data_IF_268742864359
#
_entry.id   IF_268742864359
#
_cell.length_a   1.000
_cell.length_b   1.000
_cell.length_c   1.000
_cell.angle_alpha   90.00
_cell.angle_beta   90.00
_cell.angle_gamma   90.00
#
_symmetry.space_group_name_H-M   'P 1'
#
loop_
_entity.id
_entity.type
_entity.pdbx_description
1 polymer ?
#
# COMPACT_ATOMS: atom_id res chain seq x y z
N UNK A 1 62.09 -21.17 4.13
CA UNK A 1 61.73 -22.70 3.01
C UNK A 1 60.12 -22.50 3.65
N UNK A 2 59.46 -22.73 2.21
CA UNK A 2 58.17 -22.13 2.13
C UNK A 2 57.22 -21.40 2.36
N UNK A 3 57.52 -19.86 1.06
CA UNK A 3 56.60 -20.16 -0.34
C UNK A 3 55.23 -19.54 -0.13
N UNK A 4 55.48 -18.34 -1.02
CA UNK A 4 53.59 -17.81 -1.24
C UNK A 4 53.12 -18.40 -2.44
N UNK A 5 52.15 -18.77 -1.79
CA UNK A 5 51.04 -19.42 -3.29
C UNK A 5 50.49 -17.95 -3.66
N UNK A 6 50.69 -18.57 -5.18
CA UNK A 6 50.07 -17.83 -6.58
C UNK A 6 49.11 -17.78 -6.75
N UNK A 7 47.91 -16.99 -6.57
CA UNK A 7 46.48 -16.97 -7.11
C UNK A 7 46.23 -16.81 -8.35
N UNK A 8 46.21 -17.82 -9.35
CA UNK A 8 46.01 -17.50 -10.53
C UNK A 8 44.75 -17.11 -11.32
N UNK A 9 45.16 -16.45 -12.16
CA UNK A 9 44.05 -16.12 -12.80
C UNK A 9 43.59 -17.07 -14.11
N UNK A 10 41.99 -17.31 -14.40
CA UNK A 10 41.56 -18.13 -14.95
C UNK A 10 41.15 -17.15 -15.71
N UNK A 11 41.38 -17.04 -16.94
CA UNK A 11 40.51 -16.36 -18.47
C UNK A 11 39.92 -17.27 -18.95
N UNK A 12 38.83 -17.33 -19.05
CA UNK A 12 37.37 -18.02 -19.79
C UNK A 12 36.94 -17.68 -20.89
N UNK A 13 36.97 -17.60 -22.30
CA UNK A 13 36.22 -16.92 -23.55
C UNK A 13 35.11 -17.66 -24.03
N UNK A 14 34.79 -16.90 -24.60
CA UNK A 14 33.53 -17.28 -25.66
C UNK A 14 32.52 -17.63 -25.57
N UNK A 15 31.24 -17.44 -25.95
CA UNK A 15 30.26 -19.02 -25.87
C UNK A 15 28.88 -17.91 -26.51
N UNK A 16 29.18 -17.22 -27.46
CA UNK A 16 27.53 -16.45 -28.49
C UNK A 16 26.83 -17.92 -28.91
N UNK A 17 25.42 -17.53 -28.25
CA UNK A 17 24.61 -18.62 -29.56
C UNK A 17 22.90 -18.09 -28.95
N UNK A 18 22.30 -17.12 -30.07
CA UNK A 18 20.83 -17.60 -30.13
C UNK A 18 20.54 -16.79 -31.61
N UNK A 19 19.44 -17.03 -32.02
CA UNK A 19 17.99 -17.42 -31.87
C UNK A 19 17.89 -18.45 -32.46
N UNK A 20 16.62 -19.47 -32.29
CA UNK A 20 15.65 -20.02 -33.40
C UNK A 20 14.25 -19.71 -33.01
N UNK A 21 13.80 -18.74 -33.74
CA UNK A 21 12.20 -18.65 -33.89
C UNK A 21 11.50 -20.21 -34.50
N UNK A 22 10.29 -20.03 -33.56
CA UNK A 22 9.28 -21.01 -34.59
C UNK A 22 7.95 -20.21 -33.86
N UNK A 23 7.36 -19.84 -35.15
CA UNK A 23 5.76 -19.31 -35.49
C UNK A 23 4.93 -20.61 -35.01
N UNK A 24 3.94 -20.71 -34.65
CA UNK A 24 2.74 -21.28 -34.73
C UNK A 24 1.32 -20.51 -34.26
N UNK A 25 0.89 -19.77 -35.81
CA UNK A 25 -0.22 -20.21 -35.79
C UNK A 25 -1.93 -20.62 -35.12
N UNK A 26 -2.82 -19.22 -34.83
CA UNK A 26 -4.03 -19.20 -35.01
C UNK A 26 -5.17 -20.94 -35.48
N UNK A 27 -5.43 -21.09 -34.81
CA UNK A 27 -6.91 -22.16 -34.89
C UNK A 27 -8.63 -21.69 -34.51
N UNK A 28 -8.98 -20.94 -35.58
CA UNK A 28 -10.00 -20.76 -35.11
C UNK A 28 -10.93 -21.74 -36.32
N UNK A 29 -11.77 -22.40 -35.54
CA UNK A 29 -12.93 -23.48 -35.79
C UNK A 29 -14.31 -22.72 -35.35
N UNK A 30 -14.99 -22.15 -36.14
CA UNK A 30 -16.35 -21.58 -36.37
C UNK A 30 -17.43 -23.20 -36.23
N UNK A 31 -18.72 -22.26 -35.46
CA UNK A 31 -19.61 -23.56 -35.43
C UNK A 31 -21.23 -22.31 -35.93
N UNK A 32 -21.42 -22.78 -37.00
CA UNK A 32 -22.70 -22.45 -37.96
C UNK A 32 -24.10 -22.97 -36.75
N UNK A 33 -24.62 -21.83 -36.39
CA UNK A 33 -26.29 -21.52 -37.90
C UNK A 33 -26.43 -22.47 -37.69
N UNK A 34 -28.05 -22.41 -36.83
CA UNK A 34 -29.50 -23.06 -37.27
C UNK A 34 -30.72 -22.29 -36.37
N UNK A 35 -31.55 -22.03 -37.45
CA UNK A 35 -32.20 -21.16 -37.01
C UNK A 35 -34.00 -22.11 -37.30
N UNK A 36 -34.70 -21.97 -36.01
CA UNK A 36 -35.96 -22.44 -36.29
C UNK A 36 -36.68 -22.48 -34.43
N UNK A 37 -37.99 -21.64 -34.65
CA UNK A 37 -39.05 -21.53 -35.36
C UNK A 37 -40.13 -20.34 -34.81
N UNK A 38 -40.80 -20.03 -35.09
CA UNK A 38 -41.62 -19.07 -34.52
C UNK A 38 -43.43 -19.25 -34.01
N UNK A 39 -42.86 -19.96 -32.68
CA UNK A 39 -44.06 -20.26 -32.49
C UNK A 39 -45.32 -19.62 -31.25
N UNK A 40 -46.58 -18.91 -31.49
CA UNK A 40 -46.87 -17.85 -31.00
C UNK A 40 -47.60 -18.93 -30.01
N UNK A 41 -47.60 -18.13 -28.72
CA UNK A 41 -48.74 -18.99 -27.98
C UNK A 41 -49.09 -17.47 -26.34
N UNK A 42 -49.67 -16.80 -26.84
CA UNK A 42 -50.68 -15.89 -25.41
C UNK A 42 -50.67 -16.64 -24.46
N UNK A 43 -50.45 -16.06 -23.05
CA UNK A 43 -51.37 -16.11 -21.78
C UNK A 43 -50.36 -15.01 -20.90
N UNK A 44 -51.04 -14.57 -20.57
CA UNK A 44 -51.43 -12.97 -19.89
C UNK A 44 -50.28 -13.43 -17.98
N UNK A 45 -49.73 -13.24 -17.56
CA UNK A 45 -49.36 -13.09 -16.10
C UNK A 45 -49.05 -11.62 -15.93
N UNK A 46 -49.90 -11.10 -15.07
CA UNK A 46 -49.79 -10.32 -14.20
C UNK A 46 -48.94 -10.00 -12.99
N UNK A 47 -48.43 -9.61 -12.30
CA UNK A 47 -48.14 -8.82 -11.59
C UNK A 47 -47.56 -9.76 -9.90
N UNK A 48 -46.41 -10.56 -9.77
CA UNK A 48 -45.76 -10.81 -8.77
C UNK A 48 -44.61 -9.70 -9.16
N UNK A 49 -44.66 -9.08 -7.81
CA UNK A 49 -43.28 -8.15 -7.68
C UNK A 49 -41.66 -9.21 -7.11
N UNK A 50 -40.62 -9.44 -7.76
CA UNK A 50 -39.74 -9.93 -7.17
C UNK A 50 -39.73 -10.35 -5.77
N UNK A 51 -39.31 -11.46 -5.38
CA UNK A 51 -39.11 -11.91 -4.17
C UNK A 51 -37.72 -11.02 -3.64
N UNK A 52 -36.89 -10.99 -4.26
CA UNK A 52 -35.42 -10.06 -3.85
C UNK A 52 -35.93 -8.68 -3.96
N UNK A 53 -35.43 -7.64 -3.21
CA UNK A 53 -35.58 -6.26 -3.59
C UNK A 53 -34.41 -5.96 -4.95
N UNK A 54 -34.51 -5.29 -5.48
CA UNK A 54 -32.95 -4.71 -6.66
C UNK A 54 -32.12 -3.96 -5.51
N UNK A 55 -31.09 -4.32 -5.70
CA UNK A 55 -30.12 -3.61 -5.42
C UNK A 55 -30.11 -2.01 -5.20
N UNK A 56 -30.35 -1.42 -4.61
CA UNK A 56 -30.46 0.41 -4.09
C UNK A 56 -29.62 1.29 -5.11
N UNK A 57 -29.78 1.74 -5.96
CA UNK A 57 -29.43 2.20 -7.11
C UNK A 57 -29.14 3.04 -5.58
N UNK A 58 -27.03 3.57 -6.04
CA UNK A 58 -26.64 4.62 -5.23
C UNK A 58 -27.41 5.88 -5.69
N UNK A 59 -28.00 6.69 -4.70
CA UNK A 59 -28.61 8.08 -4.55
C UNK A 59 -27.22 8.77 -6.04
N UNK A 60 -26.03 8.60 -5.39
CA UNK A 60 -24.99 9.59 -6.76
C UNK A 60 -25.87 8.80 -8.63
N UNK A 61 -26.00 7.68 -8.44
CA UNK A 61 -26.31 7.25 -9.91
C UNK A 61 -27.13 7.38 -10.23
N UNK A 62 -28.47 8.54 -9.96
CA UNK A 62 -29.75 8.71 -10.06
C UNK A 62 -29.83 9.96 -10.79
N UNK A 63 -28.58 11.04 -11.23
CA UNK A 63 -28.42 12.22 -11.63
C UNK A 63 -29.30 13.32 -10.97
N UNK A 64 -30.21 13.08 -9.86
CA UNK A 64 -30.75 14.27 -9.37
C UNK A 64 -29.63 15.12 -8.35
N UNK A 65 -29.67 16.38 -8.50
CA UNK A 65 -29.16 16.74 -7.27
C UNK A 65 -29.06 16.53 -5.72
N UNK A 66 -27.84 16.30 -5.03
CA UNK A 66 -27.96 15.72 -3.99
C UNK A 66 -28.56 16.94 -3.12
N UNK A 67 -29.46 16.76 -1.95
CA UNK A 67 -30.60 17.26 -1.25
C UNK A 67 -29.28 18.07 -0.37
N UNK A 68 -29.88 19.16 -0.78
CA UNK A 68 -28.93 20.64 0.68
C UNK A 68 -29.22 19.86 2.06
N UNK A 69 -27.86 19.87 2.72
CA UNK A 69 -27.94 19.37 3.92
C UNK A 69 -28.84 20.14 4.97
N UNK A 70 -29.69 21.30 4.71
CA UNK A 70 -31.10 21.58 5.15
C UNK A 70 -32.31 21.08 5.27
N UNK A 71 -32.18 20.14 4.17
CA UNK A 71 -33.27 19.70 3.49
C UNK A 71 -33.07 17.68 4.25
N UNK A 72 -32.40 17.53 4.57
CA UNK A 72 -31.84 16.41 5.36
C UNK A 72 -32.06 16.38 6.69
N UNK A 73 -32.24 17.96 7.43
CA UNK A 73 -32.64 17.98 9.45
C UNK A 73 -31.35 17.53 9.34
N UNK A 74 -29.99 18.03 8.94
CA UNK A 74 -28.53 18.05 9.51
C UNK A 74 -28.03 18.89 10.08
N UNK A 75 -28.61 20.31 10.28
CA UNK A 75 -28.76 21.55 11.25
C UNK A 75 -29.57 21.72 12.20
N UNK A 76 -30.51 20.57 12.72
CA UNK A 76 -30.85 20.05 13.56
C UNK A 76 -29.57 19.78 14.90
N UNK A 77 -29.25 20.37 15.57
CA UNK A 77 -28.23 19.44 17.19
C UNK A 77 -28.85 18.07 16.95
N UNK A 78 -27.88 17.59 16.74
CA UNK A 78 -28.11 15.81 17.29
C UNK A 78 -28.34 16.14 18.64
N UNK A 79 -29.61 14.75 18.72
CA UNK A 79 -29.95 14.37 20.16
C UNK A 79 -29.39 14.15 20.99
N UNK A 80 -29.42 15.03 22.35
CA UNK A 80 -28.75 14.17 23.51
C UNK A 80 -28.38 13.00 23.59
N UNK A 81 -27.44 12.38 23.94
CA UNK A 81 -27.40 11.18 23.98
C UNK A 81 -28.36 10.54 25.17
N UNK A 82 -28.96 9.46 24.87
CA UNK A 82 -30.17 8.66 25.88
C UNK A 82 -28.80 8.76 27.43
N UNK A 83 -29.39 8.94 28.85
CA UNK A 83 -28.48 8.45 29.49
C UNK A 83 -29.04 7.43 30.05
N UNK A 84 -28.45 6.22 29.78
CA UNK A 84 -28.59 4.92 29.90
C UNK A 84 -27.51 4.66 30.65
N UNK A 85 -28.20 3.90 31.38
CA UNK A 85 -27.96 3.22 32.99
C UNK A 85 -26.34 2.44 32.68
N UNK A 86 -25.80 2.20 33.71
CA UNK A 86 -24.44 1.30 33.12
C UNK A 86 -24.58 0.07 33.00
N UNK A 87 -25.90 -0.44 33.45
CA UNK A 87 -26.46 -1.92 33.21
C UNK A 87 -26.94 -2.39 31.81
N UNK A 88 -27.44 -1.20 31.29
CA UNK A 88 -27.78 -1.04 29.92
C UNK A 88 -26.65 -1.03 29.12
N UNK A 89 -25.60 -0.20 28.80
CA UNK A 89 -24.34 0.17 28.66
C UNK A 89 -23.26 -0.86 28.17
N UNK A 90 -23.52 -1.92 29.47
CA UNK A 90 -22.43 -3.09 29.10
C UNK A 90 -23.53 -4.23 28.05
N UNK A 91 -24.83 -4.07 28.77
CA UNK A 91 -25.40 -4.83 27.49
C UNK A 91 -25.64 -4.80 26.21
N UNK A 92 -24.95 -3.54 25.60
CA UNK A 92 -25.23 -3.54 24.35
C UNK A 92 -23.55 -3.34 23.95
N UNK A 93 -22.56 -3.18 24.56
CA UNK A 93 -21.02 -3.53 24.00
C UNK A 93 -20.87 -4.38 22.85
N UNK A 94 -21.85 -5.93 23.25
CA UNK A 94 -21.93 -6.74 21.81
C UNK A 94 -22.36 -6.50 20.84
N UNK A 95 -23.14 -5.56 20.63
CA UNK A 95 -24.28 -5.07 19.52
C UNK A 95 -23.18 -3.80 19.02
N UNK A 96 -22.93 -2.93 19.95
CA UNK A 96 -21.79 -2.09 19.71
C UNK A 96 -20.86 -2.44 19.18
N UNK A 97 -19.53 -3.89 19.41
CA UNK A 97 -18.74 -4.25 18.61
C UNK A 97 -18.98 -4.68 17.26
N UNK A 98 -20.03 -5.63 17.06
CA UNK A 98 -21.01 -5.76 15.82
C UNK A 98 -21.47 -4.90 15.08
N UNK A 99 -21.36 -3.37 15.32
CA UNK A 99 -21.82 -2.42 14.60
C UNK A 99 -23.15 -2.46 14.60
N UNK A 100 -24.02 -2.80 15.35
CA UNK A 100 -25.22 -3.15 15.45
C UNK A 100 -26.22 -2.33 16.13
N UNK A 101 -25.72 -1.11 16.48
CA UNK A 101 -26.61 -0.27 17.47
C UNK A 101 -26.93 0.93 16.49
N UNK A 102 -27.88 1.50 17.15
CA UNK A 102 -28.70 3.12 16.49
C UNK A 102 -27.46 4.06 16.92
N UNK A 103 -27.57 4.80 15.64
CA UNK A 103 -26.52 6.02 16.37
C UNK A 103 -26.16 7.19 17.45
N UNK A 104 -27.90 6.67 17.89
CA UNK A 104 -27.23 7.20 19.49
C UNK A 104 -27.21 6.48 20.58
N UNK A 105 -27.29 5.19 20.66
CA UNK A 105 -26.54 4.11 21.87
C UNK A 105 -25.06 4.07 20.89
N UNK A 106 -24.71 4.21 19.93
CA UNK A 106 -23.36 4.00 19.54
C UNK A 106 -22.59 5.18 20.31
N UNK A 107 -22.83 6.58 20.55
CA UNK A 107 -22.75 7.51 20.82
C UNK A 107 -22.87 7.21 22.37
N UNK A 108 -23.44 6.72 22.97
CA UNK A 108 -23.90 7.16 24.33
C UNK A 108 -22.94 5.72 25.02
N UNK A 109 -22.30 4.57 24.36
CA UNK A 109 -21.58 3.74 24.54
C UNK A 109 -20.26 4.58 24.34
N UNK A 110 -19.64 5.02 23.65
CA UNK A 110 -18.64 5.60 23.28
C UNK A 110 -18.36 6.84 24.32
N UNK A 111 -19.02 7.84 24.37
CA UNK A 111 -19.25 8.56 25.84
C UNK A 111 -19.00 7.33 26.80
N UNK A 112 -19.63 6.29 27.38
CA UNK A 112 -19.03 5.33 28.44
C UNK A 112 -17.48 4.72 28.45
N UNK A 113 -17.47 4.12 27.42
CA UNK A 113 -16.04 3.62 27.31
C UNK A 113 -14.68 4.68 27.76
N UNK A 114 -15.21 6.20 27.06
CA UNK A 114 -14.32 7.20 28.23
C UNK A 114 -14.29 7.71 29.44
N UNK A 115 -14.91 6.99 30.22
CA UNK A 115 -15.13 7.27 31.69
C UNK A 115 -15.32 6.03 32.31
N UNK A 116 -15.52 4.43 31.84
CA UNK A 116 -14.98 3.33 32.18
C UNK A 116 -14.12 2.44 31.53
N UNK A 117 -13.18 2.53 32.56
CA UNK A 117 -11.74 0.89 31.77
C UNK A 117 -12.28 -0.03 31.91
N UNK A 118 -13.46 -0.69 32.36
CA UNK A 118 -13.44 -2.30 32.59
C UNK A 118 -14.34 -2.22 31.38
N UNK A 119 -15.22 -1.66 31.10
CA UNK A 119 -16.27 -1.46 29.74
C UNK A 119 -15.18 -1.29 28.67
N UNK A 120 -14.27 -0.16 28.72
CA UNK A 120 -13.74 -0.43 27.50
C UNK A 120 -12.47 -1.93 27.24
N UNK A 121 -11.68 -2.38 27.68
CA UNK A 121 -11.24 -3.66 28.10
C UNK A 121 -12.17 -4.72 27.56
N UNK A 122 -13.30 -4.40 28.03
CA UNK A 122 -14.06 -5.90 27.20
C UNK A 122 -14.59 -5.23 25.85
N UNK A 123 -14.83 -3.85 25.78
CA UNK A 123 -15.20 -3.29 24.36
C UNK A 123 -14.19 -4.08 23.50
N UNK A 124 -12.61 -3.69 23.66
CA UNK A 124 -11.57 -3.89 23.12
C UNK A 124 -11.67 -5.92 22.51
N UNK A 125 -11.58 -6.72 23.89
CA UNK A 125 -11.90 -8.03 23.59
C UNK A 125 -13.17 -8.34 22.33
N UNK A 126 -13.95 -7.84 22.56
CA UNK A 126 -15.14 -8.19 21.43
C UNK A 126 -15.15 -8.07 20.37
N UNK A 127 -14.44 -6.25 20.26
CA UNK A 127 -13.80 -6.34 18.55
C UNK A 127 -12.96 -7.01 18.26
N UNK A 128 -11.68 -7.62 19.14
CA UNK A 128 -10.86 -8.67 18.61
C UNK A 128 -11.40 -9.88 18.50
N UNK A 129 -12.42 -10.08 19.35
CA UNK A 129 -13.06 -11.58 18.43
C UNK A 129 -14.08 -12.02 17.18
N UNK A 130 -14.89 -10.62 17.09
CA UNK A 130 -15.66 -9.80 15.76
C UNK A 130 -14.60 -10.37 14.34
N UNK A 131 -13.12 -10.00 14.74
CA UNK A 131 -12.65 -10.53 13.59
C UNK A 131 -12.25 -12.09 12.96
N UNK A 132 -11.81 -12.58 14.58
CA UNK A 132 -12.33 -13.78 14.10
C UNK A 132 -13.63 -14.63 13.61
N UNK A 133 -15.02 -13.71 14.00
CA UNK A 133 -16.46 -14.24 13.36
C UNK A 133 -16.25 -14.05 12.46
N UNK A 134 -15.93 -12.94 11.80
CA UNK A 134 -16.00 -11.94 10.07
C UNK A 134 -15.31 -13.11 9.05
N UNK A 135 -15.92 -13.76 8.66
CA UNK A 135 -15.39 -14.13 7.35
C UNK A 135 -15.18 -13.14 6.23
N UNK A 136 -13.82 -13.35 5.88
CA UNK A 136 -13.24 -12.64 5.05
C UNK A 136 -14.32 -12.09 4.15
N UNK A 137 -14.52 -11.04 4.05
CA UNK A 137 -15.55 -10.76 2.71
C UNK A 137 -14.99 -10.90 1.22
N UNK A 138 -15.17 -11.57 0.43
CA UNK A 138 -14.08 -11.31 -0.92
C UNK A 138 -14.31 -10.04 -1.54
N UNK A 139 -13.37 -9.49 -0.98
CA UNK A 139 -12.75 -8.04 -1.57
C UNK A 139 -12.70 -7.77 -3.09
N UNK A 140 -13.78 -8.43 -3.69
CA UNK A 140 -13.66 -7.83 -5.38
C UNK A 140 -14.43 -6.61 -5.55
N UNK A 141 -13.41 -5.44 -4.95
CA UNK A 141 -13.69 -4.14 -5.13
C UNK A 141 -13.21 -4.21 -6.56
N UNK A 142 -13.62 -2.89 -6.82
CA UNK A 142 -13.51 -1.87 -8.05
C UNK A 142 -11.51 -1.70 -7.72
N UNK A 143 -11.00 -2.09 -8.45
CA UNK A 143 -9.39 -1.60 -8.50
C UNK A 143 -9.22 -0.09 -8.24
N UNK A 144 -9.71 0.90 -9.25
CA UNK A 144 -10.28 2.06 -8.83
C UNK A 144 -10.60 2.58 -7.51
N UNK A 145 -10.90 1.99 -6.78
CA UNK A 145 -12.19 2.47 -5.66
C UNK A 145 -10.74 3.52 -5.16
N UNK A 146 -9.67 2.24 -4.75
CA UNK A 146 -8.13 3.12 -3.76
C UNK A 146 -7.99 4.54 -4.28
N UNK A 147 -8.00 4.60 -5.72
CA UNK A 147 -7.82 6.02 -6.17
C UNK A 147 -9.07 6.88 -6.19
N UNK A 148 -10.24 6.31 -6.38
CA UNK A 148 -11.42 7.44 -5.82
C UNK A 148 -11.18 8.28 -4.70
N UNK A 149 -11.16 7.07 -3.33
CA UNK A 149 -11.06 7.73 -2.22
C UNK A 149 -10.57 8.48 -1.73
N UNK A 150 -8.36 8.14 -2.37
CA UNK A 150 -7.28 8.81 -2.53
C UNK A 150 -7.64 10.66 -2.81
N UNK A 151 -8.66 10.36 -3.94
CA UNK A 151 -8.55 12.07 -4.75
C UNK A 151 -9.55 12.22 -4.04
N UNK A 152 -10.43 11.97 -3.84
CA UNK A 152 -11.39 12.55 -2.82
C UNK A 152 -11.24 13.03 -0.98
N UNK A 153 -10.50 12.87 -0.89
CA UNK A 153 -9.53 12.86 0.44
C UNK A 153 -8.68 13.90 0.24
N UNK A 154 -8.10 13.44 -1.12
CA UNK A 154 -6.99 15.09 -1.12
C UNK A 154 -7.62 16.12 -1.00
N UNK A 155 -8.75 15.83 -1.89
CA UNK A 155 -9.80 17.49 -2.55
C UNK A 155 -10.26 17.87 -1.06
N UNK A 156 -10.46 17.34 -0.14
CA UNK A 156 -10.82 17.69 1.22
C UNK A 156 -9.83 17.87 2.17
N UNK A 157 -8.79 17.53 1.69
CA UNK A 157 -7.46 17.86 2.34
C UNK A 157 -6.15 17.85 1.93
N UNK A 158 -5.58 18.81 1.21
CA UNK A 158 -4.88 19.02 0.11
C UNK A 158 -3.19 18.71 0.73
N UNK A 159 -2.58 17.76 0.29
CA UNK A 159 -0.81 17.54 0.46
C UNK A 159 -0.26 18.92 1.20
N UNK A 160 0.40 18.84 2.11
CA UNK A 160 1.02 19.93 2.92
C UNK A 160 1.86 20.89 2.02
N UNK A 161 2.64 19.66 0.92
CA UNK A 161 3.66 19.98 0.22
C UNK A 161 3.30 19.32 -1.20
N UNK A 162 2.64 20.31 -2.03
CA UNK A 162 2.24 19.54 -3.39
C UNK A 162 3.10 19.13 -4.44
N UNK A 163 2.99 18.13 -5.43
CA UNK A 163 3.95 17.57 -6.14
C UNK A 163 3.48 18.38 -7.12
N UNK A 164 4.65 18.91 -7.94
CA UNK A 164 4.57 19.36 -9.00
C UNK A 164 3.84 18.74 -10.07
N UNK A 165 3.38 18.82 -11.15
CA UNK A 165 2.65 18.13 -12.37
C UNK A 165 4.05 17.14 -13.41
N UNK A 166 5.03 18.20 -13.31
CA UNK A 166 6.24 17.67 -13.99
C UNK A 166 7.18 17.03 -13.22
N UNK A 167 6.73 16.79 -11.65
CA UNK A 167 7.35 15.39 -11.41
C UNK A 167 6.80 14.27 -10.65
N UNK A 168 5.33 14.34 -11.21
CA UNK A 168 4.42 13.51 -11.30
C UNK A 168 4.51 11.93 -11.45
N UNK A 169 5.88 11.40 -12.56
CA UNK A 169 6.16 10.71 -13.15
C UNK A 169 7.18 10.08 -12.80
N UNK A 170 8.03 10.33 -11.99
CA UNK A 170 9.11 11.04 -11.09
C UNK A 170 8.46 9.94 -9.51
N UNK A 171 7.69 10.83 -8.93
CA UNK A 171 6.94 10.62 -7.71
C UNK A 171 6.28 9.05 -7.78
N UNK A 172 5.64 8.70 -8.91
CA UNK A 172 5.25 7.55 -9.15
C UNK A 172 5.99 6.28 -9.28
N UNK A 173 7.87 6.47 -9.99
CA UNK A 173 9.07 5.90 -9.92
C UNK A 173 9.36 5.74 -8.66
N UNK A 174 9.50 6.87 -7.90
CA UNK A 174 10.06 6.69 -6.50
C UNK A 174 8.82 5.48 -5.09
N UNK A 175 7.76 5.89 -5.34
CA UNK A 175 6.88 5.46 -4.82
C UNK A 175 7.07 3.77 -5.34
N UNK A 176 7.13 3.28 -6.20
CA UNK A 176 7.46 1.97 -6.76
C UNK A 176 8.35 1.28 -6.32
N UNK A 177 9.32 2.20 -6.61
CA UNK A 177 10.94 2.01 -5.66
C UNK A 177 10.38 1.61 -4.27
N UNK A 178 10.05 1.94 -3.64
CA UNK A 178 9.57 2.00 -1.86
C UNK A 178 9.11 1.21 -1.71
N UNK A 179 7.73 0.07 -2.22
CA UNK A 179 6.96 -0.72 -2.27
C UNK A 179 7.81 -1.78 -2.39
N UNK A 180 8.85 -2.11 -3.73
CA UNK A 180 9.60 -2.74 -3.54
C UNK A 180 10.38 -3.07 -2.92
N UNK A 181 11.04 -1.93 -1.95
CA UNK A 181 12.05 -1.91 -0.99
C UNK A 181 11.29 -2.89 0.56
N UNK A 182 10.43 -2.24 0.52
CA UNK A 182 9.65 -2.98 1.52
C UNK A 182 9.38 -4.39 1.18
N UNK A 183 9.03 -4.87 -0.03
CA UNK A 183 9.08 -6.63 -0.38
C UNK A 183 10.25 -7.03 -0.02
N UNK A 184 11.35 -6.51 0.51
CA UNK A 184 12.77 -6.93 0.14
C UNK A 184 13.18 -7.62 1.54
N UNK A 185 13.36 -9.43 1.60
CA UNK A 185 13.73 -10.17 2.35
C UNK A 185 15.64 -9.83 3.01
N UNK A 186 16.06 -10.32 3.69
CA UNK A 186 17.52 -10.19 3.65
C UNK A 186 18.69 -10.56 2.46
N UNK A 187 18.14 -11.58 1.69
CA UNK A 187 18.54 -12.36 1.24
C UNK A 187 18.61 -11.56 -0.22
N UNK A 188 17.83 -10.58 -0.42
CA UNK A 188 17.25 -9.90 -1.16
C UNK A 188 18.39 -8.33 -1.11
N UNK A 189 18.57 -7.65 -0.03
CA UNK A 189 19.50 -6.86 0.85
C UNK A 189 20.64 -7.47 0.19
N UNK A 190 21.30 -8.26 0.18
CA UNK A 190 22.50 -8.85 0.25
C UNK A 190 22.71 -9.41 -1.18
N UNK A 191 21.76 -9.11 -2.41
CA UNK A 191 21.77 -10.16 -3.77
C UNK A 191 23.55 -9.09 -4.35
N UNK A 192 24.38 -9.67 -4.76
CA UNK A 192 25.44 -9.15 -5.47
C UNK A 192 24.89 -8.16 -6.73
N UNK A 193 25.56 -7.06 -6.90
CA UNK A 193 25.51 -5.83 -8.10
C UNK A 193 26.71 -5.46 -8.33
N UNK A 194 26.66 -5.47 -9.61
CA UNK A 194 28.41 -5.12 -10.15
C UNK A 194 27.45 -4.01 -11.07
N UNK A 195 28.13 -2.75 -10.14
CA UNK A 195 28.18 -1.59 -10.84
C UNK A 195 29.42 -1.09 -11.92
N UNK A 196 29.04 -0.26 -13.22
CA UNK A 196 30.02 -0.64 -14.64
C UNK A 196 29.85 0.92 -14.66
N UNK A 197 30.51 1.75 -14.76
CA UNK A 197 30.35 3.23 -15.49
C UNK A 197 32.04 3.35 -16.25
N UNK A 198 32.31 4.23 -16.66
CA UNK A 198 33.32 5.23 -17.51
C UNK A 198 33.89 6.40 -16.82
N UNK A 199 35.43 6.27 -16.43
CA UNK A 199 36.14 7.46 -15.96
C UNK A 199 37.23 7.05 -16.83
N UNK A 200 37.75 8.63 -17.11
CA UNK A 200 37.48 9.67 -18.82
C UNK A 200 37.75 7.93 -19.36
N UNK A 201 38.40 7.87 -20.63
CA UNK A 201 38.28 6.75 -21.87
C UNK A 201 38.37 5.33 -20.89
N UNK A 202 38.47 4.64 -19.56
CA UNK A 202 38.63 3.33 -19.35
C UNK A 202 37.16 3.31 -18.75
N UNK A 203 36.87 1.81 -18.84
CA UNK A 203 35.67 1.34 -18.10
C UNK A 203 35.98 0.39 -16.85
N UNK A 204 35.19 0.64 -15.65
CA UNK A 204 35.13 0.55 -14.63
C UNK A 204 34.17 0.23 -14.26
N UNK A 205 34.74 -1.06 -13.25
CA UNK A 205 33.55 -1.87 -12.00
C UNK A 205 33.89 -1.68 -10.88
N UNK A 206 32.80 -1.72 -9.92
CA UNK A 206 32.67 -2.46 -8.62
C UNK A 206 32.03 -2.87 -8.12
N UNK A 207 32.40 -3.92 -7.53
CA UNK A 207 31.21 -5.24 -7.28
C UNK A 207 30.46 -4.38 -5.32
N UNK A 208 29.37 -4.38 -5.17
CA UNK A 208 28.63 -4.26 -4.13
C UNK A 208 27.63 -5.17 -3.60
N UNK A 209 26.43 -4.90 -2.90
CA UNK A 209 25.24 -5.58 -2.78
C UNK A 209 23.90 -4.33 -2.95
N UNK A 210 22.88 -4.94 -3.26
CA UNK A 210 21.61 -4.27 -3.15
C UNK A 210 21.78 -2.72 -2.37
N UNK A 211 21.86 -3.53 -0.67
CA UNK A 211 22.18 -2.52 0.46
C UNK A 211 23.01 -1.62 0.13
N UNK A 212 24.24 -1.98 -0.76
CA UNK A 212 25.51 -1.30 -0.83
C UNK A 212 24.96 -0.11 -1.69
N UNK A 213 24.37 -0.34 -3.05
CA UNK A 213 23.71 0.46 -3.86
C UNK A 213 23.01 1.72 -2.83
N UNK A 214 21.85 1.51 -2.53
CA UNK A 214 21.16 2.24 -1.65
C UNK A 214 21.99 3.18 -0.46
N UNK A 215 22.62 2.47 0.52
CA UNK A 215 23.37 2.79 0.90
C UNK A 215 24.52 4.18 0.51
N UNK A 216 25.22 3.75 -0.37
CA UNK A 216 25.78 4.77 -2.05
C UNK A 216 24.70 5.93 -2.39
N UNK A 217 23.38 5.94 -2.30
CA UNK A 217 22.72 6.84 -3.20
C UNK A 217 21.97 7.77 -1.70
N UNK A 218 21.87 6.99 -0.53
CA UNK A 218 21.24 8.27 0.68
C UNK A 218 22.91 8.82 0.89
N UNK A 219 23.87 7.98 0.46
CA UNK A 219 25.18 8.99 1.26
C UNK A 219 25.92 9.86 0.07
N UNK A 220 25.14 10.07 -1.19
CA UNK A 220 24.95 10.96 -2.38
C UNK A 220 24.22 11.85 -1.80
N UNK A 221 22.98 11.71 -1.79
CA UNK A 221 21.81 12.41 -1.39
C UNK A 221 21.73 13.47 -0.20
N UNK A 222 22.33 13.02 0.51
CA UNK A 222 22.82 13.62 1.86
C UNK A 222 23.89 14.75 1.70
N UNK A 223 24.79 14.53 1.14
CA UNK A 223 25.47 15.92 -0.02
C UNK A 223 24.64 17.22 -0.65
N UNK A 224 23.76 16.48 -1.51
CA UNK A 224 23.25 17.98 -1.77
C UNK A 224 22.50 18.49 -0.57
N UNK A 225 21.70 17.36 -0.20
CA UNK A 225 20.47 18.01 1.44
C UNK A 225 21.24 18.83 1.64
N UNK A 226 22.26 18.61 2.26
CA UNK A 226 23.02 19.58 3.54
C UNK A 226 23.45 20.84 2.57
N UNK A 227 23.93 20.61 1.32
CA UNK A 227 24.05 21.79 0.49
C UNK A 227 22.77 23.06 0.06
N UNK A 228 21.41 22.18 0.17
CA UNK A 228 20.15 22.96 0.33
C UNK A 228 20.05 23.44 1.31
N UNK A 229 20.36 23.19 2.51
CA UNK A 229 20.22 23.33 3.76
C UNK A 229 18.96 22.50 4.58
N UNK A 230 19.02 21.44 3.96
CA UNK A 230 18.11 20.35 4.54
C UNK A 230 18.76 19.41 5.62
N UNK A 231 18.42 18.68 6.20
CA UNK A 231 19.21 17.41 7.56
C UNK A 231 19.88 16.73 6.56
N UNK A 232 21.33 16.07 7.28
CA UNK A 232 21.93 15.33 6.50
C UNK A 232 21.36 13.83 7.09
N UNK A 233 20.68 12.76 6.24
CA UNK A 233 19.88 11.65 6.59
C UNK A 233 20.88 10.47 7.07
N UNK A 234 22.10 11.32 7.17
CA UNK A 234 23.01 10.15 7.69
C UNK A 234 23.77 10.59 9.02
N UNK A 235 22.87 11.53 9.68
CA UNK A 235 23.47 12.26 10.76
C UNK A 235 24.63 12.71 10.84
N UNK A 236 25.66 12.62 12.27
CA UNK A 236 26.72 12.56 12.34
C UNK A 236 27.67 11.40 12.15
N UNK A 237 27.13 11.31 10.98
CA UNK A 237 28.94 9.79 10.58
C UNK A 237 29.52 10.88 10.18
N UNK A 238 30.80 10.33 11.07
CA UNK A 238 32.14 11.45 10.67
C UNK A 238 32.83 10.60 9.58
N UNK A 239 32.45 11.61 8.21
CA UNK A 239 33.49 10.87 7.19
C UNK A 239 34.40 11.66 6.84
N UNK A 240 36.11 11.73 7.41
CA UNK A 240 37.70 12.18 7.20
C UNK A 240 38.05 13.35 6.27
N UNK A 241 36.77 12.96 5.12
CA UNK A 241 36.46 13.76 4.41
C UNK A 241 34.89 13.13 3.26
N UNK A 242 34.47 13.97 2.69
CA UNK A 242 32.71 13.82 2.19
C UNK A 242 32.84 13.58 1.05
N UNK A 243 33.67 12.50 0.49
CA UNK A 243 33.67 12.06 -0.74
C UNK A 243 32.69 11.15 -0.66
N UNK A 244 31.29 10.99 -1.56
CA UNK A 244 30.20 9.41 -1.87
C UNK A 244 30.97 8.37 -1.39
N UNK A 245 31.99 8.31 -1.66
CA UNK A 245 32.36 6.60 -1.17
C UNK A 245 32.87 6.42 -0.01
N UNK A 246 34.11 7.43 1.01
CA UNK A 246 33.62 7.64 2.03
C UNK A 246 32.61 7.74 3.03
N UNK A 247 31.50 8.36 2.49
CA UNK A 247 30.46 8.32 3.52
C UNK A 247 29.86 7.25 3.17
N UNK A 248 29.79 6.37 2.63
CA UNK A 248 29.39 4.98 2.11
C UNK A 248 29.79 4.01 3.05
N UNK A 249 31.22 4.12 2.87
CA UNK A 249 31.90 2.85 3.99
C UNK A 249 31.52 3.56 5.18
N UNK A 250 31.52 4.57 6.09
CA UNK A 250 31.36 5.54 7.39
C UNK A 250 30.25 4.16 7.87
N UNK A 251 29.19 4.56 7.01
CA UNK A 251 27.99 3.89 7.56
C UNK A 251 28.02 2.88 7.19
N UNK A 252 28.27 2.04 6.57
CA UNK A 252 28.95 0.29 6.76
C UNK A 252 29.44 0.15 8.06
N UNK A 253 30.57 0.40 8.08
CA UNK A 253 31.42 -0.14 9.83
C UNK A 253 30.43 0.24 10.85
N UNK A 254 29.34 1.20 11.08
CA UNK A 254 28.07 1.31 12.10
C UNK A 254 27.54 -0.06 12.22
N UNK A 255 27.06 -0.58 11.12
CA UNK A 255 25.94 -1.73 11.27
C UNK A 255 26.98 -3.18 12.29
N UNK A 256 28.18 -3.12 12.08
CA UNK A 256 28.95 -4.29 12.24
C UNK A 256 29.31 -4.47 14.20
N UNK A 257 28.80 -3.31 14.69
CA UNK A 257 29.48 -3.01 16.12
C UNK A 257 28.02 -3.26 16.81
N UNK A 258 27.75 -4.59 17.01
CA UNK A 258 26.67 -4.21 18.24
C UNK A 258 28.02 -4.04 19.70
N UNK A 259 26.93 -3.76 20.42
CA UNK A 259 27.76 -3.00 21.86
C UNK A 259 28.08 -4.75 22.41
N UNK A 260 29.10 -4.86 22.47
CA UNK A 260 29.60 -5.96 23.49
C UNK A 260 29.14 -6.00 24.86
N UNK A 261 27.97 -6.50 25.83
CA UNK A 261 27.55 -6.02 27.30
C UNK A 261 28.36 -6.73 27.78
N UNK A 262 28.06 -5.81 28.83
CA UNK A 262 29.30 -6.21 30.23
C UNK A 262 28.86 -6.76 31.32
#
# INVERSE_FOLDING_TARGET
>A
MNGPERFEAHDGDEGENDPEEKDNTRDESGVQGESVDTGRGDTAAHGRPPRIPMPRASVEDGGLPLAAPADLGLTAPPPAPPALEHPVLKALLGAWALAACSAEEATAVEEHLGHCGSCADEARRLREAVGLLQRPESLDLDPGLRTRVLDTCLERRPPRIPVPEWAAAYDAETARLDALLQDFGDAEWHAPVRLRWFRADAATSRRTTVAGVIAHLLSVDGLVAVALGLDDPLGDVPARRPTPAARTEAGSYTHLTLPTNT
#
